data_IF_889085129817
#
_entry.id   IF_889085129817
#
_cell.length_a   1.000
_cell.length_b   1.000
_cell.length_c   1.000
_cell.angle_alpha   90.00
_cell.angle_beta   90.00
_cell.angle_gamma   90.00
#
_symmetry.space_group_name_H-M   'P 1'
#
loop_
_entity.id
_entity.type
_entity.pdbx_description
1 polymer ?
#
# COMPACT_ATOMS: atom_id res chain seq x y z
N UNK A 1 1.51 9.00 -22.31
CA UNK A 1 2.00 9.76 -20.99
C UNK A 1 1.94 8.40 -20.42
N UNK A 2 2.17 7.82 -19.07
CA UNK A 2 2.28 6.69 -18.04
C UNK A 2 1.29 7.29 -17.62
N UNK A 3 -0.09 6.47 -17.56
CA UNK A 3 -1.19 7.02 -16.51
C UNK A 3 -1.02 6.49 -15.32
N UNK A 4 -0.99 7.39 -14.29
CA UNK A 4 -0.99 7.44 -12.65
C UNK A 4 -2.13 6.41 -12.51
N UNK A 5 -2.27 5.18 -11.92
CA UNK A 5 -3.70 4.51 -11.37
C UNK A 5 -3.54 4.87 -9.92
N UNK A 6 -4.74 5.57 -9.18
CA UNK A 6 -5.26 5.78 -8.61
C UNK A 6 -5.62 4.30 -7.47
N UNK A 7 -4.96 4.10 -6.24
CA UNK A 7 -4.98 3.15 -5.40
C UNK A 7 -5.11 3.83 -3.67
N UNK A 8 -6.45 2.78 -3.74
CA UNK A 8 -6.94 3.29 -2.14
C UNK A 8 -6.51 1.97 -1.42
N UNK A 9 -5.93 1.59 -0.54
CA UNK A 9 -5.36 0.85 0.47
C UNK A 9 -6.49 1.31 2.18
N UNK A 10 -7.25 0.05 2.55
CA UNK A 10 -8.35 0.50 3.92
C UNK A 10 -7.78 -0.54 4.37
N UNK A 11 -6.97 -0.68 5.44
CA UNK A 11 -6.88 -1.50 6.72
C UNK A 11 -8.26 -1.63 7.63
N UNK A 12 -8.39 -2.39 7.81
CA UNK A 12 -10.18 -2.48 8.75
C UNK A 12 -9.70 -3.09 10.39
N UNK A 13 -9.64 -2.91 11.73
CA UNK A 13 -9.25 -3.07 12.54
C UNK A 13 -10.38 -3.15 13.97
N UNK A 14 -10.68 -3.81 14.90
CA UNK A 14 -11.64 -4.13 15.34
C UNK A 14 -11.06 -2.92 17.12
N UNK A 15 -9.61 -2.49 16.59
CA UNK A 15 -8.89 -1.52 17.46
C UNK A 15 -8.91 -0.13 16.80
N UNK A 16 -8.07 0.37 17.51
CA UNK A 16 -7.84 1.96 17.19
C UNK A 16 -5.81 1.39 17.21
N UNK A 17 -5.46 1.34 15.88
CA UNK A 17 -3.84 1.02 15.66
C UNK A 17 -3.40 2.32 15.02
N UNK A 18 -2.45 2.51 15.36
CA UNK A 18 -1.70 3.49 14.98
C UNK A 18 -0.47 3.07 14.20
N UNK A 19 -0.30 3.43 12.33
CA UNK A 19 0.88 2.93 11.84
C UNK A 19 2.04 4.18 11.87
N UNK A 20 2.94 3.63 12.05
CA UNK A 20 4.66 3.89 12.89
C UNK A 20 4.69 4.39 10.99
N UNK A 21 4.85 3.15 10.53
CA UNK A 21 5.98 3.29 9.01
C UNK A 21 5.65 2.77 8.12
N UNK A 22 4.71 2.92 6.78
CA UNK A 22 4.42 1.87 5.99
C UNK A 22 4.97 2.34 4.11
N UNK A 23 5.00 1.62 3.55
CA UNK A 23 5.89 1.37 2.18
C UNK A 23 5.32 0.51 1.38
N UNK A 24 5.33 0.60 0.04
CA UNK A 24 5.63 -0.28 -0.70
C UNK A 24 6.35 -0.02 -1.57
N UNK A 25 7.23 -1.43 -1.98
CA UNK A 25 8.17 -2.09 -2.95
C UNK A 25 7.77 -3.01 -3.63
N UNK A 26 8.61 -3.10 -4.92
CA UNK A 26 8.33 -3.22 -5.87
C UNK A 26 8.89 -4.81 -6.39
N UNK A 27 8.24 -5.95 -6.07
CA UNK A 27 8.54 -7.19 -6.03
C UNK A 27 9.27 -7.46 -7.36
N UNK A 28 8.74 -7.05 -8.31
CA UNK A 28 9.24 -7.80 -9.85
C UNK A 28 9.58 -6.25 -10.97
N UNK A 29 9.45 -5.57 -9.69
CA UNK A 29 9.83 -3.82 -10.56
C UNK A 29 10.60 -3.19 -9.50
N UNK A 30 11.49 -2.51 -9.84
CA UNK A 30 12.85 -1.86 -9.36
C UNK A 30 12.12 -0.27 -9.74
N UNK A 31 11.59 0.09 -8.52
CA UNK A 31 10.58 1.13 -8.52
C UNK A 31 10.89 1.94 -7.38
N UNK A 32 11.90 0.84 -6.12
CA UNK A 32 12.15 1.66 -4.92
C UNK A 32 10.68 1.41 -4.11
N UNK A 33 11.20 2.38 -3.00
CA UNK A 33 10.14 2.19 -1.90
C UNK A 33 9.20 3.29 -1.97
N UNK A 34 7.63 2.96 -2.23
CA UNK A 34 6.83 4.45 -2.75
C UNK A 34 6.40 4.34 -0.66
N UNK A 35 6.73 5.49 -0.14
CA UNK A 35 5.77 5.85 1.05
C UNK A 35 4.53 5.72 1.05
N UNK A 36 3.48 4.42 2.22
CA UNK A 36 2.18 4.87 2.25
C UNK A 36 1.81 5.95 3.53
N UNK A 37 1.10 6.93 3.31
CA UNK A 37 0.51 7.38 4.53
C UNK A 37 -0.99 7.12 4.98
N UNK A 38 -1.17 6.79 5.67
CA UNK A 38 -2.41 6.27 6.36
C UNK A 38 -3.21 7.14 7.31
N UNK A 39 -4.05 7.59 6.98
CA UNK A 39 -5.32 8.44 7.68
C UNK A 39 -6.44 8.19 8.35
N UNK A 40 -6.59 8.25 9.55
CA UNK A 40 -7.66 7.74 10.10
C UNK A 40 -9.40 7.81 9.39
N UNK A 41 -10.23 7.15 8.73
CA UNK A 41 -10.96 7.76 8.05
C UNK A 41 -12.53 7.10 8.31
N UNK A 42 -12.46 6.34 9.39
CA UNK A 42 -13.62 6.01 11.05
C UNK A 42 -12.73 5.09 11.75
N UNK A 43 -13.17 5.13 13.08
CA UNK A 43 -13.06 4.45 14.20
C UNK A 43 -12.28 3.43 13.66
N UNK A 44 -12.57 2.53 13.07
CA UNK A 44 -12.30 1.42 12.56
C UNK A 44 -11.36 1.55 11.30
N UNK A 45 -10.79 2.55 10.65
CA UNK A 45 -10.83 2.07 9.55
C UNK A 45 -9.54 3.04 9.04
N UNK A 46 -8.68 2.47 8.55
CA UNK A 46 -6.75 3.81 8.19
C UNK A 46 -7.83 3.71 6.43
N UNK A 47 -7.31 4.37 5.82
CA UNK A 47 -7.14 4.66 4.81
C UNK A 47 -5.82 5.51 4.12
N UNK A 48 -5.46 4.88 3.14
CA UNK A 48 -4.39 5.65 2.14
C UNK A 48 -4.49 5.66 1.01
N UNK A 49 -4.05 6.82 0.58
CA UNK A 49 -4.43 6.84 -0.78
C UNK A 49 -3.19 7.64 -1.80
N UNK A 50 -2.79 6.41 -2.64
CA UNK A 50 -1.38 6.56 -3.46
C UNK A 50 -2.02 6.35 -4.83
N UNK A 51 -0.56 7.09 -5.34
CA UNK A 51 -0.55 7.23 -7.07
C UNK A 51 0.67 6.13 -7.56
N UNK A 52 0.21 5.13 -7.95
CA UNK A 52 1.01 4.10 -8.62
C UNK A 52 1.49 4.82 -10.52
N UNK A 53 2.54 5.05 -10.67
CA UNK A 53 2.81 5.54 -12.07
C UNK A 53 2.70 3.91 -12.98
N UNK A 54 1.81 4.02 -13.75
CA UNK A 54 1.91 2.69 -14.56
C UNK A 54 3.12 2.43 -15.51
N UNK A 55 3.58 0.82 -14.76
CA UNK A 55 5.03 1.06 -14.97
C UNK A 55 4.88 -0.57 -16.44
N UNK A 56 5.83 -0.27 -17.02
CA UNK A 56 5.62 -0.67 -18.75
C UNK A 56 6.02 -2.63 -18.26
N UNK A 57 5.27 -3.32 -17.13
CA UNK A 57 5.57 -4.22 -17.00
C UNK A 57 3.68 -4.70 -16.57
N UNK A 58 3.34 -5.85 -17.18
CA UNK A 58 1.97 -6.17 -17.38
C UNK A 58 1.53 -6.85 -16.23
N UNK A 59 2.30 -7.22 -15.41
CA UNK A 59 1.83 -7.66 -13.82
C UNK A 59 2.36 -7.28 -13.10
N UNK A 60 2.36 -6.57 -12.18
CA UNK A 60 2.58 -5.49 -11.15
C UNK A 60 2.79 -6.12 -9.94
N UNK A 61 3.81 -6.79 -9.52
CA UNK A 61 3.94 -7.16 -8.07
C UNK A 61 4.35 -6.32 -6.83
N UNK A 62 3.27 -5.77 -5.77
CA UNK A 62 3.56 -5.11 -4.68
C UNK A 62 3.65 -5.61 -3.43
N UNK A 63 4.68 -5.36 -2.98
CA UNK A 63 4.65 -5.48 -1.12
C UNK A 63 4.48 -4.56 -0.83
N UNK A 64 3.17 -4.57 0.30
CA UNK A 64 2.96 -3.98 1.12
C UNK A 64 3.88 -3.92 2.62
N UNK A 65 4.30 -3.03 3.51
CA UNK A 65 4.92 -3.13 4.22
C UNK A 65 4.03 -2.21 5.52
N UNK A 66 3.32 -2.70 6.43
CA UNK A 66 3.46 -1.76 7.76
C UNK A 66 4.11 -2.17 8.90
N UNK A 67 4.64 -0.90 9.48
CA UNK A 67 4.85 -1.12 11.25
C UNK A 67 4.02 -0.67 11.64
N UNK A 68 3.53 -1.02 13.00
CA UNK A 68 2.57 -0.72 13.40
C UNK A 68 3.28 0.41 14.86
N UNK A 69 2.33 1.42 15.30
CA UNK A 69 3.14 1.73 16.72
C UNK A 69 3.28 1.14 17.91
N UNK A 70 2.52 0.18 18.17
CA UNK A 70 2.01 -0.53 18.98
C UNK A 70 3.58 -1.74 18.75
N UNK A 71 4.15 -1.76 19.70
CA UNK A 71 5.34 -2.71 19.91
C UNK A 71 4.91 -4.33 19.92
N UNK A 72 3.63 -4.46 20.49
CA UNK A 72 3.16 -5.85 20.44
C UNK A 72 2.70 -6.78 19.07
N UNK A 73 2.32 -5.01 18.41
CA UNK A 73 1.84 -5.90 16.87
C UNK A 73 3.42 -5.85 16.01
N UNK A 74 2.98 -7.40 15.27
CA UNK A 74 4.06 -7.99 14.29
C UNK A 74 4.13 -7.05 12.85
N UNK A 75 5.04 -6.46 12.37
CA UNK A 75 4.96 -6.15 10.90
C UNK A 75 3.99 -7.02 9.78
N UNK A 76 2.72 -5.94 9.38
CA UNK A 76 2.22 -6.60 8.48
C UNK A 76 2.77 -6.63 7.51
N UNK A 77 2.96 -7.68 6.30
CA UNK A 77 3.67 -7.99 5.22
C UNK A 77 2.37 -8.45 3.87
N UNK A 78 1.81 -7.50 3.12
CA UNK A 78 0.87 -8.06 2.37
C UNK A 78 1.73 -7.49 0.97
N UNK A 79 1.28 -8.88 -0.21
CA UNK A 79 1.75 -8.76 -1.57
C UNK A 79 0.46 -8.89 -2.38
N UNK A 80 0.52 -8.15 -3.67
CA UNK A 80 -0.44 -7.78 -4.50
C UNK A 80 0.19 -7.88 -5.53
N UNK A 81 -0.81 -7.96 -6.68
CA UNK A 81 -0.58 -8.25 -7.83
C UNK A 81 -1.59 -6.82 -8.64
N UNK A 82 -0.79 -5.65 -8.75
CA UNK A 82 -2.07 -4.70 -10.00
C UNK A 82 -1.91 -5.12 -11.53
N UNK A 83 -3.02 -4.56 -11.92
CA UNK A 83 -3.00 -5.62 -13.37
C UNK A 83 -3.52 -4.24 -14.15
N UNK A 84 -2.84 -3.67 -15.02
CA UNK A 84 -2.73 -2.81 -16.07
C UNK A 84 -4.13 -3.10 -16.68
N UNK A 85 -5.37 -2.61 -16.73
CA UNK A 85 -6.79 -2.66 -16.89
C UNK A 85 -6.16 -2.68 -18.53
N UNK A 86 -6.39 -3.72 -19.12
CA UNK A 86 -5.90 -3.61 -20.78
C UNK A 86 -7.17 -3.44 -21.40
N UNK A 87 -8.05 -2.46 -22.01
CA UNK A 87 -9.12 -2.47 -22.74
C UNK A 87 -8.93 -2.86 -23.84
#
# INVERSE_FOLDING_TARGET
MPEEQPIVIQIKSEQLVGVKNAYLEGINMYMGKVPVMFSQSSPDTLEAHLRLGACAEPQMQWELNIEFDNPELSTLQVEFSARARSN
#
